data_IF_201374119813
#
_entry.id   IF_201374119813
#
_cell.length_a   1.000
_cell.length_b   1.000
_cell.length_c   1.000
_cell.angle_alpha   90.00
_cell.angle_beta   90.00
_cell.angle_gamma   90.00
#
_symmetry.space_group_name_H-M   'P 1'
#
loop_
_entity.id
_entity.type
_entity.pdbx_description
1 polymer ?
#
# COMPACT_ATOMS: atom_id res chain seq x y z
N UNK A 1 6.13 -22.24 11.56
CA UNK A 1 6.96 -21.13 11.22
C UNK A 1 6.16 -19.63 11.09
N UNK A 2 5.68 -19.01 11.96
CA UNK A 2 4.65 -18.17 12.02
C UNK A 2 4.74 -16.93 13.09
N UNK A 3 5.45 -17.17 14.41
CA UNK A 3 6.19 -16.55 15.04
C UNK A 3 6.47 -14.63 15.23
N UNK A 4 7.02 -14.67 13.68
CA UNK A 4 7.65 -13.37 13.36
C UNK A 4 6.44 -12.13 12.92
N UNK A 5 5.27 -13.22 12.16
CA UNK A 5 4.73 -12.45 11.79
C UNK A 5 3.34 -11.77 12.94
N UNK A 6 3.16 -13.31 13.63
CA UNK A 6 1.95 -12.86 15.41
C UNK A 6 3.05 -11.77 15.71
N UNK A 7 3.72 -12.24 15.91
CA UNK A 7 4.75 -10.82 16.76
C UNK A 7 4.44 -9.32 16.56
N UNK A 8 4.25 -9.51 15.12
CA UNK A 8 4.51 -7.85 14.53
C UNK A 8 2.48 -7.84 14.62
N UNK A 9 1.87 -8.62 14.86
CA UNK A 9 0.50 -8.35 14.80
C UNK A 9 -0.07 -8.14 15.88
N UNK A 10 0.74 -8.90 17.29
CA UNK A 10 0.42 -8.62 19.19
C UNK A 10 1.31 -7.55 18.94
N UNK A 11 2.22 -7.09 18.61
CA UNK A 11 3.24 -5.87 18.58
C UNK A 11 2.19 -4.33 18.23
N UNK A 12 1.61 -4.65 17.09
CA UNK A 12 1.22 -3.06 16.40
C UNK A 12 -0.37 -3.10 16.72
N UNK A 13 -0.97 -4.26 17.81
CA UNK A 13 -2.44 -4.22 18.06
C UNK A 13 -2.26 -3.53 19.64
N UNK A 14 -1.05 -3.88 20.54
CA UNK A 14 -1.28 -3.43 21.35
C UNK A 14 -0.61 -1.61 21.38
N UNK A 15 -0.14 -1.38 20.36
CA UNK A 15 0.30 0.01 20.34
C UNK A 15 -1.13 0.88 19.84
N UNK A 16 -1.56 0.23 19.16
CA UNK A 16 -2.87 1.16 18.56
C UNK A 16 -3.63 1.14 19.92
N UNK A 17 -3.82 -0.08 20.32
CA UNK A 17 -5.23 -0.18 21.58
C UNK A 17 -4.72 0.89 22.30
N UNK A 18 -3.40 0.86 23.07
CA UNK A 18 -2.65 1.84 24.39
C UNK A 18 -3.15 3.10 23.42
N UNK A 19 -3.09 3.46 22.33
CA UNK A 19 -3.24 4.59 21.32
C UNK A 19 -4.89 5.24 21.55
N UNK A 20 -5.98 4.41 21.62
CA UNK A 20 -7.06 4.18 21.89
C UNK A 20 -7.52 4.95 20.06
N UNK A 21 -6.83 4.38 19.39
CA UNK A 21 -7.64 3.68 17.92
C UNK A 21 -8.44 2.89 17.53
N UNK A 22 -9.53 3.29 16.72
CA UNK A 22 -10.25 2.44 16.38
C UNK A 22 -10.02 1.15 15.44
N UNK A 23 -9.99 -0.09 15.85
CA UNK A 23 -9.23 -0.82 14.72
C UNK A 23 -10.37 -2.11 14.22
N UNK A 24 -10.16 -2.27 13.13
CA UNK A 24 -11.58 -3.76 12.78
C UNK A 24 -10.61 -4.20 12.63
N UNK A 25 -10.45 -5.83 12.82
CA UNK A 25 -9.71 -6.65 12.88
C UNK A 25 -10.45 -8.27 13.04
N UNK A 26 -9.07 -9.50 12.86
CA UNK A 26 -9.61 -10.58 12.68
C UNK A 26 -8.93 -11.63 12.90
N UNK A 27 -7.80 -11.43 13.83
CA UNK A 27 -6.62 -12.43 14.78
C UNK A 27 -5.57 -12.54 13.87
N UNK A 28 -5.35 -11.72 12.40
CA UNK A 28 -4.77 -12.16 10.94
C UNK A 28 -4.52 -10.52 10.51
N UNK A 29 -5.33 -9.43 10.22
CA UNK A 29 -5.41 -8.42 9.42
C UNK A 29 -5.88 -7.42 10.54
N UNK A 30 -5.41 -6.32 10.85
CA UNK A 30 -6.45 -5.09 11.02
C UNK A 30 -6.20 -4.29 10.00
N UNK A 31 -7.35 -3.73 10.23
CA UNK A 31 -7.69 -2.06 9.34
C UNK A 31 -7.77 -1.48 9.96
N UNK A 32 -7.19 -0.10 9.89
CA UNK A 32 -6.57 1.10 10.26
C UNK A 32 -7.09 2.36 9.34
N UNK A 33 -8.02 3.14 9.98
CA UNK A 33 -7.96 4.78 8.88
C UNK A 33 -7.11 5.39 9.79
N UNK A 34 -6.37 5.44 8.02
CA UNK A 34 -4.67 5.96 8.46
C UNK A 34 -4.61 7.06 6.69
N UNK A 35 -4.39 8.13 6.49
CA UNK A 35 -3.76 8.25 5.13
C UNK A 35 -2.26 8.14 4.64
N UNK A 36 -1.93 7.55 5.47
CA UNK A 36 -0.32 7.35 5.00
C UNK A 36 -0.24 5.81 4.22
N UNK A 37 0.61 6.01 3.72
CA UNK A 37 0.97 4.85 2.64
C UNK A 37 1.54 3.56 3.06
N UNK A 38 2.05 3.39 4.00
CA UNK A 38 3.30 2.86 4.39
C UNK A 38 2.44 2.04 5.50
N UNK A 39 2.21 1.17 5.66
CA UNK A 39 1.21 0.28 7.04
C UNK A 39 2.48 -0.72 7.22
N UNK A 40 2.70 -0.91 8.62
CA UNK A 40 3.17 -2.04 9.49
C UNK A 40 2.45 -3.04 8.79
N UNK A 41 3.49 -4.06 9.34
CA UNK A 41 3.24 -5.59 9.05
C UNK A 41 1.47 -5.98 9.84
N UNK A 42 1.00 -6.66 8.86
CA UNK A 42 -0.41 -7.11 9.59
C UNK A 42 -1.65 -6.01 9.89
N UNK A 43 -1.13 -5.16 9.48
CA UNK A 43 -2.03 -3.67 9.39
C UNK A 43 -2.26 -3.06 7.85
N UNK A 44 -3.57 -3.29 7.21
CA UNK A 44 -3.88 -2.22 6.49
C UNK A 44 -4.15 -1.35 6.88
N UNK A 45 -4.10 -0.18 6.17
CA UNK A 45 -4.41 1.30 5.58
C UNK A 45 -5.46 1.72 5.36
N UNK A 46 -6.67 2.45 5.67
CA UNK A 46 -7.85 2.54 4.53
C UNK A 46 -8.20 4.13 4.84
N UNK A 47 -9.06 4.45 3.52
CA UNK A 47 -9.52 5.99 4.52
C UNK A 47 -10.45 6.10 3.09
N UNK A 48 -11.65 7.23 3.65
CA UNK A 48 -12.75 7.78 2.93
C UNK A 48 -12.31 8.48 1.93
N UNK A 49 -12.71 8.50 0.85
CA UNK A 49 -12.49 9.52 -0.21
C UNK A 49 -13.74 10.39 -0.64
N UNK A 50 -14.39 11.41 -0.86
CA UNK A 50 -16.24 12.07 -1.64
C UNK A 50 -15.89 11.58 -2.93
N UNK A 51 -15.15 11.76 -3.51
CA UNK A 51 -15.61 11.57 -5.44
C UNK A 51 -14.61 11.05 -5.70
N UNK A 52 -14.29 10.30 -7.35
CA UNK A 52 -13.45 9.79 -7.58
C UNK A 52 -12.36 10.92 -8.48
N UNK A 53 -12.91 12.00 -8.22
CA UNK A 53 -12.46 13.28 -9.26
C UNK A 53 -10.96 13.50 -8.21
N UNK A 54 -11.10 13.65 -6.93
CA UNK A 54 -10.39 14.18 -5.60
C UNK A 54 -9.81 13.40 -5.54
N UNK A 55 -9.52 11.62 -5.18
CA UNK A 55 -8.74 10.49 -5.22
C UNK A 55 -8.18 10.70 -6.67
N UNK A 56 -8.15 10.93 -7.63
CA UNK A 56 -7.09 10.73 -8.59
C UNK A 56 -6.66 12.15 -8.86
N UNK A 57 -7.05 13.44 -8.38
CA UNK A 57 -6.10 14.48 -8.31
C UNK A 57 -5.25 14.05 -6.85
N UNK A 58 -5.74 13.39 -5.75
CA UNK A 58 -4.36 13.26 -4.68
C UNK A 58 -3.47 12.32 -5.42
N UNK A 59 -3.94 10.98 -6.01
CA UNK A 59 -2.95 10.28 -6.45
C UNK A 59 -2.03 10.33 -7.47
N UNK A 60 -2.27 11.77 -8.08
CA UNK A 60 -1.65 12.23 -9.38
C UNK A 60 -0.05 13.00 -8.25
N UNK A 61 -1.00 13.71 -7.49
CA UNK A 61 -0.21 14.47 -6.26
C UNK A 61 1.14 14.07 -5.46
N UNK A 62 0.95 12.61 -5.36
CA UNK A 62 1.39 11.40 -4.51
C UNK A 62 2.05 10.53 -5.67
N UNK A 63 2.44 10.57 -6.97
CA UNK A 63 2.88 9.82 -7.51
C UNK A 63 4.11 9.26 -7.30
N UNK A 64 4.89 10.30 -6.95
CA UNK A 64 6.81 9.90 -6.13
C UNK A 64 6.44 8.84 -4.91
N UNK A 65 5.36 8.34 -4.27
CA UNK A 65 5.00 7.96 -2.91
C UNK A 65 4.50 6.63 -3.13
N UNK A 66 3.72 6.57 -4.63
CA UNK A 66 3.24 5.43 -4.90
C UNK A 66 3.54 4.57 -6.12
N UNK A 67 4.27 3.24 -5.95
CA UNK A 67 4.65 2.48 -6.63
C UNK A 67 3.52 2.03 -8.06
N UNK A 68 2.46 1.68 -7.58
CA UNK A 68 1.63 1.29 -8.38
C UNK A 68 -0.13 1.19 -7.53
N UNK A 69 -0.81 1.75 -8.48
CA UNK A 69 -2.56 1.91 -8.07
C UNK A 69 -3.17 0.39 -8.88
N UNK A 70 -4.06 -0.09 -8.21
CA UNK A 70 -4.69 -1.41 -8.56
C UNK A 70 -6.28 -1.04 -8.02
N UNK A 71 -6.52 -1.51 -9.57
CA UNK A 71 -8.46 -1.10 -9.57
C UNK A 71 -8.56 -1.54 -10.75
N UNK A 72 -10.02 -1.43 -10.63
CA UNK A 72 -11.22 -1.34 -11.78
C UNK A 72 -11.78 -0.28 -12.23
N UNK A 73 -11.46 0.04 -13.35
CA UNK A 73 -11.92 1.28 -14.42
C UNK A 73 -11.22 2.71 -14.07
N UNK A 74 -9.67 2.40 -13.44
CA UNK A 74 -9.38 3.41 -13.02
C UNK A 74 -8.08 4.05 -14.16
N UNK A 75 -7.93 4.91 -14.86
CA UNK A 75 -6.47 5.06 -15.52
C UNK A 75 -5.17 5.20 -15.10
N UNK A 76 -4.73 4.04 -15.74
CA UNK A 76 -3.10 3.64 -15.20
C UNK A 76 -3.20 2.98 -14.06
N UNK A 77 -4.16 2.20 -13.20
CA UNK A 77 -4.32 1.43 -12.80
C UNK A 77 -3.64 -0.05 -13.36
N UNK A 78 -3.37 -0.93 -12.38
CA UNK A 78 -2.96 -2.51 -12.53
C UNK A 78 -4.41 -3.22 -12.12
N UNK A 79 -4.78 -4.15 -13.23
CA UNK A 79 -6.24 -4.79 -13.10
C UNK A 79 -5.60 -5.84 -11.61
N UNK A 80 -6.73 -6.11 -11.17
CA UNK A 80 -6.53 -7.00 -10.12
C UNK A 80 -5.87 -8.39 -9.94
N UNK A 81 -4.87 -8.64 -9.19
CA UNK A 81 -4.08 -10.37 -8.99
C UNK A 81 -2.83 -9.91 -10.26
N UNK A 82 -2.98 -8.48 -10.89
CA UNK A 82 -1.38 -8.77 -11.99
C UNK A 82 -0.46 -8.29 -10.98
N UNK A 83 -0.80 -7.50 -9.91
CA UNK A 83 0.47 -6.91 -9.03
C UNK A 83 2.10 -7.20 -8.63
N UNK A 84 1.72 -8.31 -8.72
CA UNK A 84 3.04 -9.37 -8.43
C UNK A 84 3.63 -9.92 -9.81
N UNK A 85 3.08 -9.62 -11.03
CA UNK A 85 3.69 -10.39 -12.63
C UNK A 85 4.16 -8.78 -13.15
N UNK A 86 5.03 -8.17 -12.56
CA UNK A 86 5.57 -6.96 -13.47
C UNK A 86 6.35 -7.64 -14.42
N UNK A 87 5.06 -6.39 -15.60
CA UNK A 87 6.52 -6.69 -17.40
C UNK A 87 7.54 -6.32 -17.14
N UNK A 88 8.05 -6.51 -18.12
CA UNK A 88 9.74 -5.92 -18.35
C UNK A 88 9.68 -4.14 -18.55
N UNK A 89 8.62 -3.48 -18.53
CA UNK A 89 8.61 -2.27 -18.58
C UNK A 89 8.03 -1.59 -17.61
N UNK A 90 7.32 -2.46 -16.47
CA UNK A 90 6.64 -2.08 -15.28
C UNK A 90 8.34 -1.83 -14.22
N UNK A 91 9.01 -0.87 -15.07
CA UNK A 91 9.86 -0.16 -13.82
C UNK A 91 9.23 0.03 -12.59
N UNK A 92 9.82 -0.06 -11.30
CA UNK A 92 9.77 0.93 -10.26
C UNK A 92 10.14 2.12 -10.15
N UNK A 93 8.97 2.82 -9.42
CA UNK A 93 9.24 4.33 -9.64
C UNK A 93 9.58 4.75 -11.15
N UNK A 94 9.64 4.76 -12.29
CA UNK A 94 9.79 4.73 -13.67
C UNK A 94 11.02 4.40 -14.27
N UNK A 95 12.27 3.95 -12.89
CA UNK A 95 13.47 3.99 -13.52
C UNK A 95 13.85 3.39 -14.21
N UNK A 96 14.15 2.90 -15.41
CA UNK A 96 14.70 2.09 -16.28
C UNK A 96 16.54 1.31 -15.79
N UNK A 97 15.74 0.12 -15.30
CA UNK A 97 16.76 -1.32 -14.55
C UNK A 97 18.34 -1.22 -15.14
N UNK A 98 17.40 -1.37 -16.39
CA UNK A 98 18.65 -1.69 -17.29
C UNK A 98 19.49 -0.52 -18.19
N UNK A 99 18.37 0.75 -18.15
CA UNK A 99 19.60 1.89 -18.02
C UNK A 99 20.63 2.42 -17.09
N UNK A 100 20.23 2.15 -15.47
CA UNK A 100 20.64 1.95 -14.70
C UNK A 100 21.92 1.19 -14.31
N UNK A 101 21.87 0.11 -14.80
CA UNK A 101 22.78 -0.87 -14.54
C UNK A 101 24.23 -0.93 -15.54
N UNK A 102 23.95 0.05 -16.81
CA UNK A 102 24.58 0.15 -17.97
C UNK A 102 25.25 1.34 -17.55
N UNK A 103 25.14 2.33 -17.00
CA UNK A 103 25.48 3.53 -16.17
C UNK A 103 26.54 3.01 -15.03
N UNK A 104 26.85 2.14 -14.58
CA UNK A 104 27.62 1.28 -13.30
C UNK A 104 28.87 0.97 -13.72
#
# INVERSE_FOLDING_TARGET
NYKKYQNNYDYNKAVYLMSNFELLENGFLMLKEDSNYASPIATLFYEYYDTTENLRNRLLLDTDQIQCVVGKNFPGAVPFGETQQPRLNDYADGVDTLAFLSHL
#
